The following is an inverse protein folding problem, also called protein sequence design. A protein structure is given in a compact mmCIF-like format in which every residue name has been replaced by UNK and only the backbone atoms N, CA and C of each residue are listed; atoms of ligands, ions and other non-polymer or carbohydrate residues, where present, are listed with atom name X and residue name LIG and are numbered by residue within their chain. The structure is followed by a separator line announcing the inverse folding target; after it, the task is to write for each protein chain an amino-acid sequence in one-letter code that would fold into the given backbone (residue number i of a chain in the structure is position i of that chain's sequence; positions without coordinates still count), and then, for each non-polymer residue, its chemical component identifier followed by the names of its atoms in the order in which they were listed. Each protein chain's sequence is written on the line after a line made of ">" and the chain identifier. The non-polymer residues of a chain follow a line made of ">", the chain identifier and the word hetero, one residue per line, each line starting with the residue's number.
data_IF_917898652632
#
_entry.id   IF_917898652632
#
_cell.length_a   1.000
_cell.length_b   1.000
_cell.length_c   1.000
_cell.angle_alpha   90.00
_cell.angle_beta   90.00
_cell.angle_gamma   90.00
#
_symmetry.space_group_name_H-M   'P 1'
#
loop_
_entity.id
_entity.type
_entity.pdbx_description
1 polymer ?
#
# COMPACT_ATOMS: atom_id res chain seq x y z
N UNK A 1 2.33 12.15 -33.71
CA UNK A 1 1.93 12.39 -32.69
C UNK A 1 -0.02 11.85 -32.33
N UNK A 2 -0.11 10.55 -31.62
CA UNK A 2 -1.08 9.76 -31.36
C UNK A 2 -1.96 10.88 -30.07
N UNK A 3 -3.10 11.00 -30.50
CA UNK A 3 -3.91 11.70 -29.68
C UNK A 3 -4.53 10.83 -28.63
N UNK A 4 -4.20 11.83 -27.68
CA UNK A 4 -4.99 10.96 -26.40
C UNK A 4 -5.88 10.41 -26.40
N UNK A 5 -6.24 8.94 -26.15
CA UNK A 5 -7.19 7.73 -26.30
C UNK A 5 -8.19 8.81 -25.24
N UNK A 6 -9.33 8.86 -25.61
CA UNK A 6 -10.38 9.49 -24.87
C UNK A 6 -10.89 8.72 -23.81
N UNK A 7 -11.09 9.70 -22.78
CA UNK A 7 -11.32 9.11 -21.50
C UNK A 7 -13.15 8.35 -21.95
N UNK A 8 -12.91 6.63 -21.27
CA UNK A 8 -14.24 6.43 -21.23
C UNK A 8 -15.59 6.95 -20.46
N UNK A 9 -17.02 6.90 -20.74
CA UNK A 9 -17.78 7.34 -20.32
C UNK A 9 -18.24 6.55 -19.02
N UNK A 10 -17.64 7.25 -17.18
CA UNK A 10 -18.19 6.56 -16.43
C UNK A 10 -19.50 5.60 -16.57
N UNK A 11 -20.28 4.48 -15.75
CA UNK A 11 -21.28 3.54 -15.79
C UNK A 11 -21.84 4.79 -15.08
N UNK A 12 -23.46 4.48 -15.53
CA UNK A 12 -24.27 5.26 -14.90
C UNK A 12 -24.76 4.80 -13.14
N UNK A 13 -24.51 5.69 -12.10
CA UNK A 13 -24.62 5.53 -11.07
C UNK A 13 -25.79 5.04 -10.36
N UNK A 14 -25.40 3.51 -9.95
CA UNK A 14 -26.93 2.86 -9.15
C UNK A 14 -27.77 3.70 -8.10
N UNK A 15 -29.13 4.09 -8.89
CA UNK A 15 -29.66 5.33 -7.60
C UNK A 15 -29.94 4.97 -6.53
N UNK A 16 -29.56 3.79 -5.93
CA UNK A 16 -29.60 3.82 -4.48
C UNK A 16 -28.98 2.58 -4.04
N UNK A 17 -27.40 3.45 -3.74
CA UNK A 17 -26.50 2.77 -3.06
C UNK A 17 -26.80 3.66 -1.79
N UNK A 18 -27.80 3.11 -0.91
CA UNK A 18 -27.92 2.87 0.85
C UNK A 18 -26.79 3.21 1.04
N UNK A 19 -25.70 3.65 1.73
CA UNK A 19 -24.90 3.44 2.71
C UNK A 19 -24.97 3.00 3.42
N UNK A 20 -24.80 1.36 3.52
CA UNK A 20 -24.89 0.85 4.91
C UNK A 20 -23.99 0.41 5.05
N UNK A 21 -23.43 1.31 6.25
CA UNK A 21 -22.30 1.48 7.09
C UNK A 21 -22.33 -0.19 8.21
N UNK A 22 -22.32 -1.49 7.07
CA UNK A 22 -22.04 -2.44 7.75
C UNK A 22 -20.48 -2.41 8.38
N UNK A 23 -20.54 -1.68 9.19
CA UNK A 23 -19.79 -2.33 10.57
C UNK A 23 -19.60 -3.38 10.41
N UNK A 24 -18.44 -3.88 9.90
CA UNK A 24 -18.07 -4.93 9.98
C UNK A 24 -16.51 -5.32 10.18
N UNK A 25 -16.16 -4.27 10.58
CA UNK A 25 -14.66 -4.29 11.12
C UNK A 25 -14.17 -4.20 12.37
N UNK A 26 -15.58 -4.51 13.26
CA UNK A 26 -15.61 -4.43 14.89
C UNK A 26 -15.69 -5.63 14.76
N UNK A 27 -15.44 -7.03 15.73
CA UNK A 27 -15.43 -8.27 16.44
C UNK A 27 -15.58 -9.29 15.74
N UNK A 28 -14.30 -9.47 14.88
CA UNK A 28 -14.11 -11.02 14.96
C UNK A 28 -12.88 -11.21 15.86
N UNK A 29 -12.26 -12.30 16.87
CA UNK A 29 -11.96 -12.77 17.47
C UNK A 29 -10.54 -12.48 17.05
N UNK A 30 -9.22 -12.96 17.96
CA UNK A 30 -8.04 -12.94 17.91
C UNK A 30 -7.18 -13.57 17.19
N UNK A 31 -7.35 -14.54 16.63
CA UNK A 31 -7.80 -15.36 15.94
C UNK A 31 -7.58 -15.49 14.18
N UNK A 32 -8.16 -14.59 13.63
CA UNK A 32 -8.23 -14.29 12.25
C UNK A 32 -7.91 -12.67 11.63
N UNK A 33 -6.34 -12.42 11.68
CA UNK A 33 -6.36 -11.39 10.67
C UNK A 33 -7.02 -11.54 9.30
N UNK A 34 -7.97 -11.22 9.16
CA UNK A 34 -8.94 -10.66 7.71
C UNK A 34 -8.14 -10.09 6.96
N UNK A 35 -6.94 -10.00 6.41
CA UNK A 35 -6.40 -9.90 5.47
C UNK A 35 -7.34 -9.20 4.70
N UNK A 36 -7.53 -8.05 4.42
CA UNK A 36 -8.22 -6.98 3.95
C UNK A 36 -7.45 -6.96 3.18
N UNK A 37 -7.57 -7.62 2.02
CA UNK A 37 -6.79 -7.11 0.40
C UNK A 37 -7.52 -6.15 0.16
N UNK A 38 -6.61 -4.90 0.51
CA UNK A 38 -7.02 -3.44 -0.79
C UNK A 38 -6.36 -3.68 -2.03
N UNK A 39 -7.10 -3.86 -2.91
CA UNK A 39 -7.01 -3.98 -4.21
C UNK A 39 -6.58 -2.63 -4.83
N UNK A 40 -4.96 -2.64 -4.72
CA UNK A 40 -4.63 -1.26 -5.27
C UNK A 40 -4.77 -1.23 -6.93
N UNK A 41 -5.41 0.18 -7.20
CA UNK A 41 -5.36 0.27 -8.65
C UNK A 41 -4.65 1.36 -9.17
N UNK A 42 -5.12 2.13 -10.42
CA UNK A 42 -4.23 3.16 -10.98
C UNK A 42 -5.07 3.77 -12.05
N UNK A 43 -5.09 5.16 -11.59
CA UNK A 43 -6.20 5.87 -12.49
C UNK A 43 -5.34 6.12 -13.96
N UNK A 44 -6.68 5.34 -14.45
CA UNK A 44 -5.35 5.30 -15.86
C UNK A 44 -6.66 7.04 -16.55
N UNK A 45 -7.40 7.43 -16.21
CA UNK A 45 -7.91 8.48 -16.75
C UNK A 45 -8.33 9.84 -15.52
N UNK A 46 -7.50 11.24 -16.06
CA UNK A 46 -8.76 12.10 -14.71
C UNK A 46 -10.03 11.90 -14.64
N UNK A 47 -10.41 12.17 -13.52
CA UNK A 47 -11.97 12.17 -13.24
C UNK A 47 -12.36 13.32 -12.40
N UNK A 48 -13.15 14.05 -12.15
CA UNK A 48 -13.68 14.92 -11.26
C UNK A 48 -15.41 14.45 -10.68
N UNK A 49 -15.61 13.99 -9.77
CA UNK A 49 -16.57 14.05 -9.35
C UNK A 49 -17.58 14.74 -9.32
N UNK A 50 -18.88 14.83 -10.29
CA UNK A 50 -20.21 15.06 -9.96
C UNK A 50 -20.58 15.13 -8.77
N UNK A 51 -20.95 14.38 -7.57
CA UNK A 51 -21.40 14.30 -6.70
C UNK A 51 -20.32 14.28 -5.25
N UNK A 52 -21.11 14.72 -4.42
CA UNK A 52 -20.12 14.88 -3.08
C UNK A 52 -19.65 13.47 -2.61
N UNK A 53 -20.29 12.40 -3.00
CA UNK A 53 -19.68 11.36 -2.52
C UNK A 53 -18.66 10.25 -3.95
N UNK A 54 -18.53 11.27 -4.81
CA UNK A 54 -17.61 10.68 -5.48
C UNK A 54 -16.44 11.17 -5.13
N UNK A 55 -15.19 10.40 -5.82
CA UNK A 55 -13.82 10.75 -5.33
C UNK A 55 -13.00 11.48 -6.84
N UNK A 56 -12.42 12.86 -7.18
CA UNK A 56 -11.62 13.23 -7.77
C UNK A 56 -10.70 12.56 -8.17
N UNK A 57 -9.77 12.62 -9.33
CA UNK A 57 -8.39 11.90 -9.17
C UNK A 57 -7.66 11.95 -10.52
N UNK A 58 -6.67 12.04 -10.78
CA UNK A 58 -5.74 11.95 -11.94
C UNK A 58 -5.67 11.11 -12.43
N UNK A 59 -5.14 10.96 -13.82
CA UNK A 59 -4.16 9.94 -14.17
C UNK A 59 -2.69 9.60 -13.92
N UNK A 60 -2.66 8.38 -13.04
CA UNK A 60 -2.02 7.77 -12.66
C UNK A 60 -1.57 8.13 -10.59
N UNK A 61 -2.69 8.50 -10.69
CA UNK A 61 -2.95 8.69 -8.97
C UNK A 61 -3.64 7.10 -8.49
N UNK A 62 -2.80 6.57 -7.60
CA UNK A 62 -3.00 5.35 -7.00
C UNK A 62 -4.06 5.19 -6.04
N UNK A 63 -4.73 4.48 -6.58
CA UNK A 63 -6.11 4.32 -5.59
C UNK A 63 -6.75 3.26 -4.89
N UNK A 64 -7.17 2.63 -3.14
CA UNK A 64 -6.99 1.74 -2.58
C UNK A 64 -8.29 1.55 -2.40
N UNK A 65 -8.74 0.45 -3.02
CA UNK A 65 -9.81 -0.18 -3.09
C UNK A 65 -10.54 -0.66 -2.35
N UNK A 66 -11.19 -0.21 -1.66
CA UNK A 66 -12.26 -0.97 0.05
C UNK A 66 -13.18 -1.27 -0.37
N UNK A 67 -14.34 -1.46 -1.01
CA UNK A 67 -15.82 -2.11 -1.53
C UNK A 67 -15.14 -2.60 -3.11
N UNK A 68 -15.35 -3.51 -3.67
CA UNK A 68 -15.41 -3.83 -4.86
C UNK A 68 -16.96 -4.68 -5.73
N UNK A 69 -18.07 -4.80 -4.44
CA UNK A 69 -19.15 -5.47 -4.57
C UNK A 69 -20.20 -4.70 -5.88
N UNK A 70 -20.21 -3.48 -6.35
CA UNK A 70 -20.61 -3.15 -7.41
C UNK A 70 -19.80 -3.63 -8.44
N UNK A 71 -20.20 -3.85 -9.94
CA UNK A 71 -19.25 -4.01 -11.21
C UNK A 71 -18.82 -2.70 -11.18
N UNK A 72 -19.83 -1.60 -11.57
CA UNK A 72 -19.50 -0.16 -12.26
C UNK A 72 -19.06 0.73 -11.28
N UNK A 73 -18.85 0.86 -10.11
CA UNK A 73 -18.43 1.50 -8.89
C UNK A 73 -17.89 0.94 -7.56
N UNK A 74 -16.97 1.20 -7.43
CA UNK A 74 -15.79 1.36 -6.51
C UNK A 74 -16.10 1.80 -5.47
N UNK A 75 -15.84 1.62 -4.30
CA UNK A 75 -15.27 2.57 -3.32
C UNK A 75 -14.07 2.53 -2.66
N UNK A 76 -13.25 3.42 -2.92
CA UNK A 76 -11.66 3.80 -3.31
C UNK A 76 -11.22 4.94 -1.74
N UNK A 77 -9.95 5.23 -1.67
CA UNK A 77 -9.41 5.91 -1.15
C UNK A 77 -8.28 6.30 -2.02
N UNK A 78 -7.97 7.66 -2.34
CA UNK A 78 -6.91 8.66 -2.59
C UNK A 78 -6.67 9.66 -1.96
N UNK A 79 -5.50 10.00 -1.54
CA UNK A 79 -4.53 11.01 -1.24
C UNK A 79 -5.35 11.47 0.15
N UNK A 80 -5.86 10.56 0.86
CA UNK A 80 -6.54 10.90 2.47
C UNK A 80 -8.17 11.05 2.35
N UNK A 81 -8.78 10.74 0.96
CA UNK A 81 -9.93 10.97 1.03
C UNK A 81 -10.63 9.57 0.27
N UNK A 82 -12.08 9.28 0.74
CA UNK A 82 -12.77 8.01 0.43
C UNK A 82 -13.70 8.74 -0.39
N UNK A 83 -14.21 7.63 -1.50
CA UNK A 83 -15.55 8.03 -2.34
C UNK A 83 -15.73 7.17 -2.97
N UNK A 84 -16.44 7.33 -3.61
CA UNK A 84 -16.89 6.39 -5.32
C UNK A 84 -16.05 6.89 -6.63
N UNK A 85 -15.60 5.89 -7.25
CA UNK A 85 -14.98 5.88 -7.82
C UNK A 85 -15.44 4.65 -9.56
N UNK A 86 -15.32 5.40 -10.74
CA UNK A 86 -15.89 4.19 -11.95
C UNK A 86 -14.95 3.51 -11.76
N UNK A 87 -15.22 2.09 -11.79
CA UNK A 87 -14.17 0.64 -12.52
C UNK A 87 -13.63 1.31 -13.50
N UNK A 88 -14.51 1.42 -14.82
CA UNK A 88 -13.88 1.32 -16.11
C UNK A 88 -12.28 2.69 -16.23
N UNK A 89 -12.46 3.43 -15.12
CA UNK A 89 -11.24 4.44 -14.90
C UNK A 89 -9.75 4.08 -14.54
N UNK A 90 -9.99 3.18 -13.90
CA UNK A 90 -9.02 2.17 -13.32
C UNK A 90 -8.45 0.84 -13.96
N UNK A 91 -6.87 0.66 -13.41
CA UNK A 91 -6.38 -0.49 -13.79
C UNK A 91 -5.61 -1.11 -12.21
N UNK A 92 -5.32 -2.08 -12.80
CA UNK A 92 -4.39 -2.93 -11.25
C UNK A 92 -3.18 -1.89 -11.41
N UNK A 93 -2.93 -1.48 -10.41
CA UNK A 93 -1.49 -0.76 -10.63
C UNK A 93 -0.32 -1.50 -10.90
N UNK A 94 -0.52 -2.54 -10.30
CA UNK A 94 0.60 -3.75 -10.74
C UNK A 94 1.12 -4.12 -11.78
N UNK A 95 1.94 -3.35 -12.63
CA UNK A 95 2.49 -3.32 -13.82
C UNK A 95 2.70 -4.61 -14.45
N UNK A 96 3.10 -5.62 -13.61
CA UNK A 96 3.65 -6.82 -13.58
C UNK A 96 3.12 -7.54 -12.90
N UNK A 97 1.95 -7.74 -12.82
CA UNK A 97 0.34 -8.71 -12.13
C UNK A 97 1.01 -9.29 -10.78
N UNK A 98 2.16 -8.98 -10.08
CA UNK A 98 3.32 -10.26 -9.52
C UNK A 98 3.21 -9.37 -7.94
N UNK A 99 3.56 -7.86 -7.85
CA UNK A 99 4.08 -7.50 -6.97
C UNK A 99 3.30 -5.99 -6.42
N UNK A 100 3.15 -5.96 -5.40
CA UNK A 100 2.07 -4.69 -5.19
C UNK A 100 2.87 -3.33 -4.76
N UNK A 101 2.12 -2.08 -4.59
CA UNK A 101 2.26 -0.74 -5.03
C UNK A 101 3.38 -0.52 -3.77
N UNK A 102 3.08 -1.35 -2.24
CA UNK A 102 4.45 -1.10 -1.02
C UNK A 102 6.26 -1.70 -1.78
N UNK A 103 5.42 -2.49 -2.32
CA UNK A 103 7.42 -3.29 -3.11
C UNK A 103 7.64 -2.55 -4.19
N UNK A 104 6.59 -2.05 -4.96
CA UNK A 104 7.25 -1.15 -5.86
C UNK A 104 7.85 0.18 -5.19
N UNK A 105 7.39 1.09 -4.48
CA UNK A 105 7.67 2.01 -3.78
C UNK A 105 8.85 1.53 -3.03
N UNK A 106 9.46 0.75 -2.37
CA UNK A 106 10.37 -0.08 -1.72
C UNK A 106 11.62 -0.08 -3.07
N UNK A 107 10.73 -0.71 -3.58
CA UNK A 107 12.23 -1.26 -4.98
C UNK A 107 12.65 -0.08 -5.48
N UNK A 108 11.66 1.40 -5.88
CA UNK A 108 11.83 2.02 -6.77
C UNK A 108 12.77 3.59 -5.48
N UNK A 109 12.65 3.26 -4.21
CA UNK A 109 12.96 4.30 -3.39
C UNK A 109 12.12 5.73 -3.38
N UNK A 110 10.72 5.10 -3.71
CA UNK A 110 9.53 6.13 -3.76
C UNK A 110 9.18 6.41 -2.14
N UNK A 111 9.79 6.96 -1.29
CA UNK A 111 9.44 7.32 -0.05
C UNK A 111 7.79 8.01 0.21
N UNK A 112 7.53 8.68 -0.78
CA UNK A 112 6.20 9.34 -0.57
C UNK A 112 4.95 8.23 -1.10
N UNK A 113 5.55 7.69 -1.82
CA UNK A 113 4.75 6.07 -2.24
C UNK A 113 4.32 5.73 -0.93
N UNK A 114 5.25 4.68 -0.49
CA UNK A 114 6.10 4.29 0.55
C UNK A 114 5.12 4.33 1.81
N UNK A 115 5.17 6.06 2.31
CA UNK A 115 4.30 6.56 3.11
C UNK A 115 2.90 6.55 2.84
N UNK A 116 2.35 6.90 1.78
CA UNK A 116 1.29 6.55 1.45
C UNK A 116 0.53 5.42 1.82
N UNK A 117 1.05 4.53 1.44
CA UNK A 117 0.63 2.98 1.73
C UNK A 117 1.30 2.45 2.83
N UNK A 118 1.47 3.44 4.05
CA UNK A 118 1.89 2.82 5.35
C UNK A 118 0.82 3.68 6.21
N UNK A 119 0.73 4.61 5.79
CA UNK A 119 -0.72 5.15 6.10
C UNK A 119 -2.51 4.86 5.85
N UNK A 120 -2.28 4.12 4.70
CA UNK A 120 -3.41 3.37 4.55
C UNK A 120 -3.21 1.85 4.74
N UNK A 121 -2.17 1.70 5.71
CA UNK A 121 -2.48 0.64 6.46
C UNK A 121 -2.27 -0.46 5.93
N UNK A 122 -1.63 -0.76 4.33
CA UNK A 122 -1.30 -1.85 3.79
C UNK A 122 -0.21 -2.70 4.47
N UNK A 123 -0.38 -3.97 4.03
CA UNK A 123 -0.03 -5.06 5.10
C UNK A 123 1.43 -5.32 4.61
N UNK A 124 2.42 -4.56 5.21
CA UNK A 124 4.04 -4.69 5.62
C UNK A 124 4.52 -5.34 5.38
N UNK A 125 3.82 -6.75 5.70
CA UNK A 125 4.39 -8.23 5.89
C UNK A 125 4.09 -9.13 4.44
N UNK A 126 3.30 -8.11 3.96
CA UNK A 126 3.01 -9.17 2.82
C UNK A 126 4.34 -9.77 1.40
N UNK A 127 4.22 -10.98 1.31
CA UNK A 127 5.46 -11.39 0.14
C UNK A 127 4.40 -11.03 -1.03
N UNK A 128 5.42 -10.83 -1.96
CA UNK A 128 5.68 -11.18 -3.39
C UNK A 128 5.22 -13.04 -3.77
N UNK A 129 5.39 -13.00 -5.17
CA UNK A 129 5.48 -14.63 -5.43
C UNK A 129 6.41 -15.14 -5.28
N UNK A 130 7.82 -14.70 -5.41
CA UNK A 130 9.42 -15.08 -4.96
C UNK A 130 9.41 -15.19 -2.77
N UNK A 131 8.84 -14.91 -2.34
CA UNK A 131 8.45 -14.46 -1.20
C UNK A 131 9.30 -13.40 -0.33
N UNK A 132 9.77 -12.23 -1.79
CA UNK A 132 9.93 -10.73 -0.78
C UNK A 132 8.80 -9.91 -0.29
N UNK A 133 9.10 -9.58 0.87
CA UNK A 133 8.37 -8.60 1.08
C UNK A 133 9.10 -6.90 0.99
N UNK A 134 8.42 -5.78 0.94
CA UNK A 134 8.89 -4.90 0.47
C UNK A 134 10.65 -4.67 1.21
N UNK A 135 10.47 -4.70 2.24
CA UNK A 135 11.87 -4.83 3.09
C UNK A 135 12.85 -5.29 2.45
N UNK A 136 12.69 -7.18 1.85
CA UNK A 136 13.64 -7.18 1.33
C UNK A 136 13.95 -6.81 -0.32
N UNK A 137 12.85 -5.69 -0.80
CA UNK A 137 13.05 -5.19 -2.17
C UNK A 137 13.96 -3.78 -1.80
N UNK A 138 13.49 -3.13 -0.37
CA UNK A 138 14.46 -1.93 -0.30
C UNK A 138 15.80 -2.08 0.22
N UNK A 139 16.42 -3.31 0.78
CA UNK A 139 17.63 -3.92 1.07
C UNK A 139 18.11 -3.81 -0.15
N UNK A 140 17.18 -4.95 -0.93
CA UNK A 140 17.98 -5.62 -2.09
C UNK A 140 18.64 -3.95 -3.23
N UNK A 141 17.27 -3.17 -3.51
CA UNK A 141 17.89 -2.25 -4.18
C UNK A 141 18.52 -1.08 -3.41
N UNK A 142 19.53 -1.08 -2.55
CA UNK A 142 19.40 0.21 -1.69
C UNK A 142 19.40 1.10 -1.32
N UNK A 143 17.67 1.31 -0.85
CA UNK A 143 16.83 2.21 -0.53
C UNK A 143 16.83 2.57 1.11
N UNK A 144 17.68 3.24 1.42
CA UNK A 144 18.10 3.33 2.61
C UNK A 144 16.98 4.13 3.63
N UNK A 145 16.83 5.04 2.81
CA UNK A 145 15.37 5.81 3.34
C UNK A 145 14.08 4.68 3.48
N UNK A 146 13.55 4.00 2.43
CA UNK A 146 12.41 3.37 2.28
C UNK A 146 12.29 2.35 3.53
N UNK A 147 13.92 2.11 3.51
CA UNK A 147 14.45 0.73 4.29
C UNK A 147 14.23 1.15 6.19
N UNK A 148 14.68 2.24 6.33
CA UNK A 148 14.45 2.71 7.39
C UNK A 148 13.13 3.30 8.05
N UNK A 149 12.41 3.74 7.01
CA UNK A 149 10.64 3.91 7.22
C UNK A 149 10.01 2.26 7.44
N UNK A 150 10.26 1.61 6.80
CA UNK A 150 9.85 0.16 6.65
C UNK A 150 9.81 -0.41 8.30
N UNK A 151 11.51 -0.16 8.33
CA UNK A 151 11.94 -0.80 10.12
C UNK A 151 11.29 -0.11 10.72
N UNK A 152 11.02 1.09 11.12
CA UNK A 152 10.26 2.34 11.88
C UNK A 152 8.81 1.13 12.24
N UNK A 153 8.18 0.51 11.30
CA UNK A 153 6.61 0.28 11.26
C UNK A 153 6.53 -0.97 12.61
N UNK A 154 6.14 -1.18 13.41
CA UNK A 154 6.04 -1.87 14.95
C UNK A 154 5.51 -3.18 13.65
N UNK A 155 5.64 -4.41 14.06
CA UNK A 155 5.57 -5.84 13.55
C UNK A 155 5.58 -6.15 12.25
N UNK A 156 7.01 -5.36 11.91
CA UNK A 156 7.92 -5.59 10.52
C UNK A 156 8.29 -7.04 10.63
N UNK A 157 8.52 -7.76 9.98
CA UNK A 157 9.78 -8.85 9.86
C UNK A 157 10.53 -8.87 9.24
N UNK A 158 11.35 -8.30 9.93
CA UNK A 158 12.80 -8.12 9.54
C UNK A 158 13.62 -9.53 9.21
N UNK A 159 13.14 -10.53 10.03
CA UNK A 159 14.14 -11.74 9.66
C UNK A 159 13.10 -12.99 8.76
N UNK A 160 12.12 -12.68 8.34
CA UNK A 160 11.52 -12.95 7.07
C UNK A 160 12.35 -13.54 6.28
N UNK A 161 12.41 -14.75 5.35
CA UNK A 161 13.13 -15.24 4.00
C UNK A 161 12.65 -15.17 2.95
N UNK A 162 12.61 -14.65 1.96
CA UNK A 162 12.24 -15.10 0.49
C UNK A 162 12.35 -17.09 0.39
N UNK A 163 11.37 -17.46 -0.80
CA UNK A 163 11.80 -18.76 -1.10
C UNK A 163 13.42 -19.07 -1.47
N UNK A 164 14.21 -18.60 -1.38
CA UNK A 164 15.89 -18.65 -1.56
C UNK A 164 16.21 -18.97 -0.30
N UNK A 165 15.91 -18.70 0.62
CA UNK A 165 16.50 -18.21 2.16
C UNK A 165 16.58 -17.11 2.77
N UNK A 166 16.83 -15.82 1.63
CA UNK A 166 17.41 -15.10 1.39
C UNK A 166 16.74 -14.39 2.64
N UNK A 167 17.54 -13.45 3.24
CA UNK A 167 17.32 -12.22 4.66
C UNK A 167 16.83 -10.87 3.64
N UNK A 168 16.57 -9.79 4.58
CA UNK A 168 16.92 -8.60 3.90
C UNK A 168 18.14 -8.18 4.27
N UNK A 169 18.73 -8.47 5.06
CA UNK A 169 20.29 -7.88 5.22
C UNK A 169 21.17 -9.39 4.82
N UNK A 170 20.55 -10.42 4.16
CA UNK A 170 21.61 -10.94 3.24
C UNK A 170 21.10 -10.37 1.89
N UNK A 171 19.87 -9.78 1.29
CA UNK A 171 20.13 -9.61 0.27
C UNK A 171 20.88 -8.26 -0.11
N UNK A 172 21.02 -6.97 1.13
CA UNK A 172 21.70 -5.94 1.42
C UNK A 172 23.00 -6.03 1.43
N UNK A 173 23.58 -7.26 1.76
CA UNK A 173 25.32 -7.72 1.81
C UNK A 173 25.44 -7.95 0.51
N UNK A 174 24.60 -9.04 -0.13
CA UNK A 174 24.74 -9.59 -1.38
C UNK A 174 24.88 -8.66 -2.69
N UNK A 175 24.36 -7.22 -2.17
CA UNK A 175 24.32 -6.21 -3.63
C UNK A 175 25.37 -4.80 -2.84
N UNK A 176 25.97 -5.16 -1.90
CA UNK A 176 27.04 -4.38 -1.45
C UNK A 176 25.98 -2.87 -1.08
N UNK A 177 25.12 -3.34 -0.24
CA UNK A 177 24.53 -1.91 0.68
C UNK A 177 24.78 -1.68 1.89
N UNK A 178 25.98 -1.48 2.57
CA UNK A 178 26.37 -1.60 3.34
C UNK A 178 25.78 -0.67 4.39
N UNK A 179 25.19 0.33 4.04
CA UNK A 179 24.53 1.18 5.10
C UNK A 179 23.33 0.68 5.20
N UNK A 180 22.82 -0.12 4.50
CA UNK A 180 21.37 -0.75 4.55
C UNK A 180 21.70 -1.95 5.69
N UNK A 181 22.64 -2.62 5.41
CA UNK A 181 23.37 -3.99 6.50
C UNK A 181 23.24 -3.06 8.14
N UNK A 182 23.93 -1.79 7.94
CA UNK A 182 24.21 -1.38 9.14
C UNK A 182 22.76 -1.18 9.58
N UNK A 183 21.50 -0.21 9.30
CA UNK A 183 20.40 -0.23 9.47
C UNK A 183 19.91 -1.61 10.38
N UNK A 184 19.83 -2.62 9.40
CA UNK A 184 18.70 -3.57 9.48
C UNK A 184 19.81 -4.00 11.27
N UNK A 185 21.14 -4.14 11.29
CA UNK A 185 21.81 -5.05 12.39
C UNK A 185 21.64 -3.76 13.56
N UNK A 186 21.73 -3.00 13.53
CA UNK A 186 21.13 -2.00 14.67
C UNK A 186 20.51 -1.68 15.38
N UNK A 187 19.33 -2.06 14.39
CA UNK A 187 17.77 -2.35 14.92
C UNK A 187 17.46 -4.22 15.54
N UNK A 188 18.12 -4.65 14.89
CA UNK A 188 18.61 -6.06 15.53
C UNK A 188 19.40 -6.48 16.99
N UNK A 189 19.77 -5.42 16.76
CA UNK A 189 21.02 -5.68 17.82
C UNK A 189 20.20 -4.58 19.35
N UNK A 190 18.90 -4.32 18.90
CA UNK A 190 18.10 -3.07 20.11
C UNK A 190 18.44 -1.99 20.19
N UNK A 191 20.55 -1.89 19.57
CA UNK A 191 20.92 -0.73 19.58
C UNK A 191 20.03 1.06 19.49
N UNK A 192 19.00 0.89 18.37
CA UNK A 192 18.57 1.59 18.28
C UNK A 192 16.78 1.44 19.10
N UNK A 193 16.45 2.00 19.98
CA UNK A 193 15.07 2.68 20.40
C UNK A 193 14.72 3.79 19.23
N UNK A 194 14.43 3.13 18.56
CA UNK A 194 12.74 4.22 17.31
C UNK A 194 12.41 5.10 18.58
N UNK A 195 12.79 6.46 18.52
CA UNK A 195 11.74 7.63 18.80
C UNK A 195 10.78 7.65 18.46
N UNK A 196 10.15 6.44 18.22
CA UNK A 196 8.30 7.29 17.30
C UNK A 196 8.42 8.53 17.45
N UNK A 197 8.40 8.91 16.47
CA UNK A 197 7.88 10.35 15.79
C UNK A 197 5.96 10.76 16.42
N UNK A 198 5.62 11.77 16.59
CA UNK A 198 4.04 11.89 17.74
C UNK A 198 3.47 10.79 17.60
N UNK A 199 3.77 9.75 18.75
CA UNK A 199 2.58 8.76 18.81
C UNK A 199 1.04 9.36 18.38
N UNK A 200 0.94 8.26 17.38
CA UNK A 200 -0.66 9.06 17.46
C UNK A 200 -1.66 8.24 18.24
N UNK A 201 -1.85 8.86 19.55
CA UNK A 201 -2.67 8.84 20.34
C UNK A 201 -4.01 7.79 20.40
N UNK A 202 -4.47 6.74 20.38
CA UNK A 202 -5.39 5.90 20.08
C UNK A 202 -6.04 6.73 21.64
N UNK A 203 -6.39 7.53 21.61
CA UNK A 203 -7.40 7.79 22.51
C UNK A 203 -8.55 6.64 22.81
N UNK A 204 -8.57 6.22 24.24
CA UNK A 204 -9.39 4.74 25.07
C UNK A 204 -10.91 5.46 24.42
N UNK A 205 -11.94 5.58 23.95
CA UNK A 205 -12.97 5.44 23.93
C UNK A 205 -13.75 4.46 25.08
N UNK A 206 -13.81 4.95 26.05
CA UNK A 206 -14.64 3.97 27.08
C UNK A 206 -15.76 3.99 26.67
#
# INVERSE_FOLDING_TARGET
>A
MNKPATAPRPAPKPRNVKVGLKDNCFIFDYLQIVTCFYQVMRAVYDYTGEEEDELSFSAGDILYVVDSSDPDWWRARCKGQEGLVPSNMVENATSDGNTGPLHDAAKRGNIELLRECLSNRMPVNQADPAGNTALHWAARSGQLECLQELVGVVQIGMDKVNKLGDTPAMLAASHGHALCVEALLKVMSGSISYSLGPRMEYSHIS
#
